data_IF_416678001410
#
_entry.id   IF_416678001410
#
_cell.length_a   1.000
_cell.length_b   1.000
_cell.length_c   1.000
_cell.angle_alpha   90.00
_cell.angle_beta   90.00
_cell.angle_gamma   90.00
#
_symmetry.space_group_name_H-M   'P 1'
#
loop_
_entity.id
_entity.type
_entity.pdbx_description
1 polymer ?
#
# COMPACT_ATOMS: atom_id res chain seq x y z
N UNK A 1 -19.60 -29.37 -31.32
CA UNK A 1 -19.00 -28.13 -30.47
C UNK A 1 -20.15 -27.67 -29.70
N UNK A 2 -20.21 -27.87 -28.02
CA UNK A 2 -20.52 -27.34 -26.78
C UNK A 2 -20.77 -25.97 -26.85
N UNK A 3 -22.16 -25.94 -27.09
CA UNK A 3 -22.26 -24.40 -27.44
C UNK A 3 -22.05 -23.38 -25.99
N UNK A 4 -21.40 -22.76 -25.18
CA UNK A 4 -20.95 -22.47 -23.75
C UNK A 4 -21.15 -21.28 -24.09
N UNK A 5 -22.60 -20.71 -24.71
CA UNK A 5 -22.63 -19.53 -24.44
C UNK A 5 -23.05 -18.63 -23.14
N UNK A 6 -21.60 -18.01 -22.72
CA UNK A 6 -21.75 -17.47 -21.57
C UNK A 6 -22.53 -16.33 -21.32
N UNK A 7 -23.40 -15.57 -22.95
CA UNK A 7 -24.12 -14.45 -22.73
C UNK A 7 -25.73 -14.93 -22.34
N UNK A 8 -26.07 -15.84 -23.07
CA UNK A 8 -27.47 -16.73 -22.37
C UNK A 8 -27.49 -17.80 -20.86
N UNK A 9 -26.24 -17.24 -20.27
CA UNK A 9 -26.24 -17.40 -19.04
C UNK A 9 -26.37 -16.97 -17.91
N UNK A 10 -25.58 -15.55 -18.39
CA UNK A 10 -25.21 -14.25 -17.24
C UNK A 10 -26.21 -13.15 -17.15
N UNK A 11 -26.43 -12.83 -18.91
CA UNK A 11 -27.70 -12.09 -19.47
C UNK A 11 -28.91 -12.18 -19.07
N UNK A 12 -29.71 -11.38 -18.42
CA UNK A 12 -31.12 -11.22 -17.54
C UNK A 12 -32.15 -11.72 -19.02
N UNK A 13 -32.38 -10.84 -19.55
CA UNK A 13 -32.94 -10.74 -21.01
C UNK A 13 -32.88 -11.35 -21.71
N UNK A 14 -33.99 -12.42 -22.35
CA UNK A 14 -33.85 -13.18 -23.34
C UNK A 14 -34.42 -12.91 -24.48
N UNK A 15 -34.34 -13.31 -25.93
CA UNK A 15 -35.24 -12.43 -26.70
C UNK A 15 -36.57 -12.36 -26.72
N UNK A 16 -37.34 -13.11 -26.21
CA UNK A 16 -38.35 -13.04 -25.82
C UNK A 16 -39.36 -11.69 -24.68
N UNK A 17 -37.94 -11.89 -23.55
CA UNK A 17 -38.43 -10.39 -23.02
C UNK A 17 -37.70 -9.40 -23.43
N UNK A 18 -37.07 -9.57 -24.13
CA UNK A 18 -36.63 -8.15 -25.15
C UNK A 18 -37.64 -7.63 -25.79
N UNK A 19 -38.62 -8.45 -26.70
CA UNK A 19 -39.32 -8.44 -27.54
C UNK A 19 -40.34 -7.51 -26.86
N UNK A 20 -41.10 -7.93 -25.42
CA UNK A 20 -41.74 -7.49 -24.68
C UNK A 20 -41.59 -6.36 -24.10
N UNK A 21 -40.16 -6.13 -23.46
CA UNK A 21 -39.67 -4.84 -23.07
C UNK A 21 -39.84 -3.44 -24.59
N UNK A 22 -38.90 -3.45 -25.66
CA UNK A 22 -39.48 -3.00 -26.29
C UNK A 22 -41.30 -2.54 -26.79
N UNK A 23 -41.68 -3.71 -26.77
CA UNK A 23 -43.58 -3.54 -26.90
C UNK A 23 -43.98 -2.22 -25.75
N UNK A 24 -43.38 -2.21 -24.27
CA UNK A 24 -43.81 -1.52 -23.74
C UNK A 24 -43.26 0.10 -23.41
N UNK A 25 -42.00 -0.10 -24.14
CA UNK A 25 -41.24 1.04 -24.56
C UNK A 25 -41.65 1.91 -25.33
N UNK A 26 -42.55 1.23 -26.36
CA UNK A 26 -42.89 1.68 -27.89
C UNK A 26 -42.00 2.01 -28.80
N UNK A 27 -40.90 0.99 -28.76
CA UNK A 27 -40.12 1.03 -29.89
C UNK A 27 -40.01 -0.22 -31.01
N UNK A 28 -39.33 -0.11 -31.74
CA UNK A 28 -39.73 -1.39 -32.94
C UNK A 28 -38.12 -2.32 -32.66
N UNK A 29 -37.12 -1.60 -32.16
CA UNK A 29 -35.79 -2.67 -32.37
C UNK A 29 -34.98 -1.69 -31.37
N UNK A 30 -34.09 -2.45 -30.60
CA UNK A 30 -32.86 -2.00 -29.83
C UNK A 30 -31.97 -0.81 -30.17
N UNK A 31 -32.03 -1.01 -31.84
CA UNK A 31 -31.42 0.35 -32.32
C UNK A 31 -32.04 1.29 -32.43
N UNK A 32 -33.56 1.08 -33.00
CA UNK A 32 -34.31 2.40 -32.50
C UNK A 32 -34.14 2.86 -31.17
N UNK A 33 -34.18 2.19 -30.27
CA UNK A 33 -34.17 3.14 -29.06
C UNK A 33 -33.13 3.54 -28.61
N UNK A 34 -31.41 2.85 -29.06
CA UNK A 34 -30.01 3.62 -29.09
C UNK A 34 -30.45 4.71 -29.81
N UNK A 35 -30.86 4.91 -31.02
CA UNK A 35 -30.60 6.09 -31.89
C UNK A 35 -31.88 6.96 -31.15
N UNK A 36 -32.35 6.81 -30.78
CA UNK A 36 -33.42 8.02 -29.89
C UNK A 36 -32.78 8.83 -28.31
N UNK A 37 -31.63 7.90 -28.11
CA UNK A 37 -30.70 8.16 -27.03
C UNK A 37 -29.47 8.74 -26.83
N UNK A 38 -29.16 8.29 -27.72
CA UNK A 38 -27.61 8.65 -28.02
C UNK A 38 -27.08 9.74 -29.18
N UNK A 39 -26.75 10.20 -29.09
CA UNK A 39 -26.60 11.55 -29.68
C UNK A 39 -25.30 10.73 -31.11
N UNK A 40 -25.89 10.91 -32.31
CA UNK A 40 -25.12 10.53 -33.43
C UNK A 40 -23.71 10.81 -33.62
N UNK A 41 -23.36 12.07 -32.92
CA UNK A 41 -22.04 12.39 -32.81
C UNK A 41 -20.80 11.47 -31.80
N UNK A 42 -21.63 10.88 -31.25
CA UNK A 42 -20.84 9.97 -29.92
C UNK A 42 -21.52 8.89 -30.37
N UNK A 43 -22.17 8.49 -30.97
CA UNK A 43 -22.51 6.90 -31.76
C UNK A 43 -21.25 6.31 -32.43
N UNK A 44 -20.76 5.24 -31.92
CA UNK A 44 -19.78 4.58 -32.87
C UNK A 44 -20.44 4.25 -34.21
N UNK A 45 -19.40 4.65 -35.14
CA UNK A 45 -20.25 4.39 -36.52
C UNK A 45 -19.88 2.74 -37.27
N UNK A 46 -19.64 1.93 -36.11
CA UNK A 46 -18.96 0.46 -36.82
C UNK A 46 -19.19 -0.05 -35.52
N UNK A 47 -19.02 -1.53 -35.23
CA UNK A 47 -18.73 -2.48 -34.28
C UNK A 47 -16.95 -2.37 -33.90
N UNK A 48 -16.90 -2.62 -32.56
CA UNK A 48 -15.57 -2.71 -32.32
C UNK A 48 -14.85 -3.71 -32.45
N UNK A 49 -13.74 -3.45 -33.43
CA UNK A 49 -12.54 -4.47 -34.11
C UNK A 49 -11.88 -5.70 -33.06
N UNK A 50 -13.33 -6.31 -32.27
CA UNK A 50 -12.25 -7.58 -31.70
C UNK A 50 -12.78 -8.74 -31.96
N UNK A 51 -11.94 -9.32 -31.69
CA UNK A 51 -11.86 -11.20 -32.53
C UNK A 51 -13.36 -11.79 -31.65
N UNK A 52 -13.76 -12.65 -32.06
CA UNK A 52 -14.91 -13.61 -31.23
C UNK A 52 -14.68 -13.71 -30.28
N UNK A 53 -15.41 -13.79 -28.98
CA UNK A 53 -15.45 -14.69 -27.47
C UNK A 53 -14.93 -16.05 -27.40
N UNK A 54 -14.07 -16.19 -26.42
CA UNK A 54 -13.53 -17.18 -26.58
C UNK A 54 -15.02 -18.09 -25.25
N UNK A 55 -14.51 -19.54 -25.37
CA UNK A 55 -15.47 -20.30 -24.45
C UNK A 55 -14.30 -20.50 -23.18
N UNK A 56 -15.00 -20.56 -21.98
CA UNK A 56 -14.13 -21.17 -20.78
C UNK A 56 -13.02 -21.99 -21.10
N UNK A 57 -12.77 -22.47 -21.56
CA UNK A 57 -11.61 -23.61 -21.91
C UNK A 57 -10.65 -22.84 -22.77
N UNK A 58 -11.26 -22.22 -23.97
CA UNK A 58 -9.81 -21.75 -24.54
C UNK A 58 -9.78 -20.32 -23.77
N UNK A 59 -10.74 -20.17 -22.95
CA UNK A 59 -9.76 -18.72 -22.40
C UNK A 59 -8.97 -18.89 -21.41
N UNK A 60 -9.01 -20.31 -20.34
CA UNK A 60 -8.50 -20.84 -19.29
C UNK A 60 -6.93 -21.05 -20.33
N UNK A 61 -6.77 -21.93 -21.21
CA UNK A 61 -5.33 -21.93 -21.52
C UNK A 61 -5.05 -20.91 -22.30
N UNK A 62 -5.42 -19.84 -22.98
CA UNK A 62 -5.14 -18.60 -23.10
C UNK A 62 -4.36 -17.95 -22.13
N UNK A 63 -5.30 -17.93 -21.32
CA UNK A 63 -4.61 -17.03 -19.92
C UNK A 63 -3.38 -17.82 -19.14
N UNK A 64 -3.91 -19.62 -19.43
CA UNK A 64 -2.05 -19.88 -19.00
C UNK A 64 -0.76 -19.56 -20.16
N UNK A 65 -1.42 -19.54 -21.18
CA UNK A 65 -0.17 -19.39 -21.98
C UNK A 65 0.15 -18.30 -21.75
N UNK A 66 -0.45 -17.38 -21.81
CA UNK A 66 -0.07 -15.55 -21.25
C UNK A 66 1.13 -15.41 -19.73
N UNK A 67 0.33 -16.23 -18.99
CA UNK A 67 1.20 -16.09 -17.88
C UNK A 67 2.32 -16.89 -17.67
N UNK A 68 2.64 -17.86 -18.76
CA UNK A 68 3.75 -18.73 -18.94
C UNK A 68 4.90 -18.20 -18.79
N UNK A 69 4.45 -16.91 -19.69
CA UNK A 69 5.46 -15.61 -20.34
C UNK A 69 6.18 -14.78 -18.95
N UNK A 70 5.73 -14.96 -17.95
CA UNK A 70 6.36 -14.35 -16.98
C UNK A 70 7.56 -15.56 -16.52
N UNK A 71 8.81 -14.86 -16.33
CA UNK A 71 9.37 -15.41 -15.70
C UNK A 71 9.52 -15.15 -13.96
N UNK A 72 9.37 -15.79 -13.25
CA UNK A 72 9.87 -16.21 -11.59
C UNK A 72 10.83 -16.25 -11.43
N UNK A 73 11.15 -15.27 -10.99
CA UNK A 73 12.68 -15.16 -10.43
C UNK A 73 12.54 -14.54 -8.44
N UNK A 74 13.27 -14.94 -7.89
CA UNK A 74 13.40 -14.51 -6.49
C UNK A 74 14.15 -12.97 -6.44
N UNK A 75 12.83 -12.53 -5.57
CA UNK A 75 13.17 -10.66 -5.52
C UNK A 75 13.92 -10.28 -4.30
N UNK A 76 14.66 -9.73 -4.42
CA UNK A 76 15.36 -9.00 -3.32
C UNK A 76 15.31 -7.59 -3.93
N UNK A 77 14.64 -6.90 -4.62
CA UNK A 77 14.62 -5.47 -4.70
C UNK A 77 13.88 -4.79 -3.42
N UNK A 78 12.98 -5.41 -2.76
CA UNK A 78 12.34 -4.66 -1.88
C UNK A 78 11.88 -3.44 -2.69
N UNK A 79 11.73 -1.85 -1.74
CA UNK A 79 11.27 -0.91 -1.80
C UNK A 79 9.68 -1.10 -2.14
N UNK A 80 9.54 -1.65 -0.05
CA UNK A 80 8.42 -1.36 0.38
C UNK A 80 7.47 -2.64 -0.19
N UNK A 81 8.40 -3.62 -0.99
CA UNK A 81 7.25 -4.90 -1.14
C UNK A 81 8.36 -6.12 -1.04
N UNK A 82 7.52 -7.17 -0.27
CA UNK A 82 8.40 -8.47 0.13
C UNK A 82 7.63 -9.24 0.10
N UNK A 83 8.61 -10.61 -0.26
CA UNK A 83 7.78 -11.84 -0.23
C UNK A 83 7.15 -11.84 1.55
N UNK A 84 6.23 -12.71 1.27
CA UNK A 84 5.90 -13.06 2.89
C UNK A 84 4.75 -14.63 2.63
N UNK A 85 4.91 -15.66 4.31
CA UNK A 85 4.20 -16.80 3.97
C UNK A 85 2.80 -16.50 4.67
N UNK A 86 2.30 -16.37 3.41
CA UNK A 86 0.69 -16.01 4.14
C UNK A 86 0.11 -17.43 4.54
N UNK A 87 -0.08 -17.78 5.82
CA UNK A 87 -1.16 -19.11 6.81
C UNK A 87 -1.89 -19.21 6.10
N UNK A 88 -1.49 -20.94 5.86
CA UNK A 88 -2.92 -21.50 5.10
C UNK A 88 -4.43 -21.50 5.44
N UNK A 89 -4.42 -21.12 6.97
CA UNK A 89 -5.82 -21.14 7.64
C UNK A 89 -6.30 -19.76 7.27
N UNK A 90 -5.66 -18.76 7.03
CA UNK A 90 -5.96 -17.39 6.53
C UNK A 90 -6.35 -17.59 4.77
N UNK A 91 -5.81 -18.26 4.20
CA UNK A 91 -5.72 -19.02 2.38
C UNK A 91 -7.42 -19.01 2.24
N UNK A 92 -7.25 -20.34 2.93
CA UNK A 92 -8.51 -21.58 2.68
C UNK A 92 -9.78 -20.54 3.22
N UNK A 93 -9.71 -20.01 4.68
CA UNK A 93 -11.14 -19.45 5.58
C UNK A 93 -10.99 -18.06 5.01
N UNK A 94 -10.31 -16.77 4.44
CA UNK A 94 -10.52 -15.77 4.04
C UNK A 94 -10.77 -15.57 2.49
N UNK A 95 -9.14 -15.79 1.78
CA UNK A 95 -9.16 -15.34 1.09
C UNK A 95 -9.91 -15.94 -0.39
N UNK A 96 -10.11 -17.35 -0.03
CA UNK A 96 -11.05 -18.25 -0.56
C UNK A 96 -12.25 -18.48 -0.82
N UNK A 97 -12.73 -17.76 0.71
CA UNK A 97 -13.82 -17.54 1.07
C UNK A 97 -15.04 -16.65 0.60
N UNK A 98 -16.16 -16.99 -0.29
CA UNK A 98 -16.89 -15.63 -1.08
C UNK A 98 -17.39 -15.20 0.16
N UNK A 99 -17.92 -15.12 1.21
CA UNK A 99 -18.13 -14.27 2.18
C UNK A 99 -17.09 -13.33 2.71
N UNK A 100 -16.20 -13.51 2.05
CA UNK A 100 -14.72 -12.31 2.50
C UNK A 100 -14.93 -11.24 1.63
N UNK A 101 -14.46 -12.70 0.24
CA UNK A 101 -13.81 -11.41 -0.91
C UNK A 101 -15.21 -11.04 -1.72
N UNK A 102 -16.16 -11.27 -1.89
CA UNK A 102 -16.96 -10.72 -2.38
C UNK A 102 -17.95 -9.34 -1.72
N UNK A 103 -17.34 -9.06 -0.42
CA UNK A 103 -17.85 -8.23 0.19
C UNK A 103 -16.63 -6.66 0.28
N UNK A 104 -18.04 -5.53 -0.25
CA UNK A 104 -17.49 -4.37 0.03
C UNK A 104 -17.28 -3.63 1.06
N UNK A 105 -17.34 -2.48 1.15
CA UNK A 105 -17.22 -1.46 2.58
C UNK A 105 -18.65 -2.09 3.27
N UNK A 106 -18.57 -2.02 4.53
CA UNK A 106 -19.51 -2.62 5.31
C UNK A 106 -20.39 -1.76 6.24
N UNK A 107 -21.32 -0.94 5.15
CA UNK A 107 -21.91 0.02 5.31
C UNK A 107 -23.17 -0.16 6.05
N UNK A 108 -23.45 -1.46 5.90
CA UNK A 108 -24.96 -2.24 6.93
C UNK A 108 -24.09 -2.58 8.10
N UNK A 109 -24.02 -2.23 9.32
CA UNK A 109 -23.42 -3.02 10.52
C UNK A 109 -24.14 -3.82 10.77
N UNK A 110 -25.31 -4.19 10.99
CA UNK A 110 -26.27 -5.13 11.21
C UNK A 110 -26.08 -6.75 10.60
N UNK A 111 -25.54 -6.53 8.97
CA UNK A 111 -24.80 -7.88 8.36
C UNK A 111 -23.54 -7.65 8.21
N UNK A 112 -22.38 -7.16 9.42
CA UNK A 112 -21.38 -6.81 8.58
C UNK A 112 -20.61 -6.88 10.12
N UNK A 113 -20.99 -7.14 11.78
CA UNK A 113 -20.55 -7.30 12.67
C UNK A 113 -18.99 -7.99 12.57
N UNK A 114 -19.16 -9.25 12.26
CA UNK A 114 -17.44 -9.85 11.88
C UNK A 114 -16.40 -9.22 11.20
N UNK A 115 -16.76 -8.61 9.87
CA UNK A 115 -15.72 -7.74 9.17
C UNK A 115 -15.93 -6.49 9.52
N UNK A 116 -16.44 -5.80 10.52
CA UNK A 116 -16.43 -4.59 11.34
C UNK A 116 -15.35 -4.75 12.53
N UNK A 117 -15.39 -5.86 13.31
CA UNK A 117 -14.45 -6.37 14.13
C UNK A 117 -13.11 -7.19 13.59
N UNK A 118 -13.27 -7.31 12.82
CA UNK A 118 -11.66 -7.67 11.88
C UNK A 118 -11.30 -6.34 11.30
N UNK A 119 -11.05 -5.57 11.08
CA UNK A 119 -11.28 -4.14 10.90
C UNK A 119 -10.91 -3.42 11.78
N UNK A 120 -11.50 -3.64 12.92
CA UNK A 120 -11.07 -2.74 13.95
C UNK A 120 -9.87 -3.64 14.96
N UNK A 121 -9.38 -4.73 14.27
CA UNK A 121 -8.63 -5.73 15.07
C UNK A 121 -7.72 -5.11 14.22
N UNK A 122 -7.68 -4.71 12.99
CA UNK A 122 -6.12 -4.48 12.24
C UNK A 122 -6.39 -2.76 12.66
N UNK A 123 -7.71 -1.90 12.95
CA UNK A 123 -6.94 -0.37 13.49
C UNK A 123 -5.93 -0.53 14.72
N UNK A 124 -6.33 -1.41 15.37
CA UNK A 124 -5.76 -2.00 17.52
C UNK A 124 -4.07 -2.06 16.64
N UNK A 125 -3.79 -3.40 15.43
CA UNK A 125 -2.94 -3.66 15.70
C UNK A 125 -1.70 -2.22 15.17
N UNK A 126 -2.29 -1.75 14.29
CA UNK A 126 -1.61 -0.63 13.81
C UNK A 126 -1.18 0.45 14.58
N UNK A 127 -2.28 0.83 15.94
CA UNK A 127 -1.96 1.72 16.49
C UNK A 127 -1.27 1.06 17.77
N UNK A 128 -0.90 -0.21 18.31
CA UNK A 128 -0.26 -0.73 19.35
C UNK A 128 1.18 -0.35 18.25
N UNK A 129 1.34 -0.87 16.95
CA UNK A 129 2.90 -1.25 16.48
C UNK A 129 3.50 -0.12 15.94
N UNK A 130 2.81 1.59 15.40
CA UNK A 130 3.26 2.66 15.38
C UNK A 130 3.11 3.42 17.29
N UNK A 131 2.58 3.03 17.82
CA UNK A 131 2.62 3.67 19.06
C UNK A 131 1.45 4.77 18.96
N UNK A 132 0.36 4.93 18.12
CA UNK A 132 -0.46 6.24 17.77
C UNK A 132 -1.58 6.17 18.18
N UNK A 133 -2.16 6.70 18.65
CA UNK A 133 -3.47 6.33 19.39
C UNK A 133 -4.83 6.07 18.59
N UNK A 134 -5.05 6.47 17.21
CA UNK A 134 -6.07 6.72 16.32
C UNK A 134 -5.27 6.04 14.88
N UNK A 135 -5.92 4.70 14.29
CA UNK A 135 -6.05 4.41 12.80
C UNK A 135 -7.08 4.23 12.06
N UNK A 136 -7.23 4.32 10.89
CA UNK A 136 -7.92 4.70 10.35
C UNK A 136 -8.39 2.52 9.52
N UNK A 137 -8.99 2.48 8.73
CA UNK A 137 -9.29 0.87 8.62
C UNK A 137 -8.94 0.73 7.16
N UNK A 138 -7.57 1.50 7.00
CA UNK A 138 -6.85 0.92 5.31
C UNK A 138 -6.75 2.28 4.47
N UNK A 139 -6.04 2.79 3.77
CA UNK A 139 -5.91 3.16 2.59
C UNK A 139 -5.56 2.13 1.57
N UNK A 140 -4.99 2.50 0.21
CA UNK A 140 -4.72 1.62 -1.13
C UNK A 140 -3.67 1.51 -0.91
N UNK A 141 -2.47 2.27 -0.25
CA UNK A 141 -1.17 2.00 -0.34
C UNK A 141 -0.51 3.20 0.75
N UNK A 142 0.72 2.33 0.61
CA UNK A 142 1.89 3.91 1.26
C UNK A 142 1.93 4.96 0.71
N UNK A 143 2.05 5.03 -0.47
CA UNK A 143 2.14 6.87 -1.28
C UNK A 143 0.70 7.32 -1.59
N UNK A 144 0.02 6.64 -1.72
CA UNK A 144 -1.68 7.33 -1.31
C UNK A 144 -1.34 7.55 0.44
N UNK A 145 -1.37 7.09 1.03
CA UNK A 145 -1.19 7.52 2.46
C UNK A 145 -0.29 8.28 2.92
N UNK A 146 0.75 8.84 2.26
CA UNK A 146 1.72 9.64 2.65
C UNK A 146 1.53 11.00 1.82
N UNK A 147 0.39 10.81 0.43
CA UNK A 147 -0.06 12.06 -0.48
C UNK A 147 -1.33 12.75 0.74
N UNK A 148 -2.24 11.47 1.67
CA UNK A 148 -3.48 11.75 2.34
C UNK A 148 -2.60 13.01 3.55
N UNK A 149 -1.63 12.38 4.12
CA UNK A 149 -1.14 12.81 5.36
C UNK A 149 -0.63 14.27 5.12
N UNK A 150 0.14 14.81 3.91
CA UNK A 150 0.32 16.10 3.48
C UNK A 150 -0.66 16.69 3.43
N UNK A 151 -2.11 16.37 2.79
CA UNK A 151 -3.35 16.55 2.52
C UNK A 151 -4.13 17.27 3.85
N UNK A 152 -3.65 16.31 4.74
CA UNK A 152 -4.52 16.27 5.79
C UNK A 152 -4.05 17.74 6.72
N UNK A 153 -2.49 17.49 6.82
CA UNK A 153 -1.76 18.31 7.19
C UNK A 153 -1.69 19.67 6.78
N UNK A 154 -1.93 20.16 5.66
CA UNK A 154 -2.47 21.23 4.98
C UNK A 154 -3.70 22.07 5.14
N UNK A 155 -4.36 21.14 5.33
CA UNK A 155 -5.63 21.46 5.93
C UNK A 155 -6.03 21.45 7.27
N UNK A 156 -5.10 21.29 8.23
CA UNK A 156 -4.91 21.47 9.34
C UNK A 156 -3.97 22.64 9.51
N UNK A 157 -3.86 23.23 8.84
CA UNK A 157 -2.73 24.81 9.13
C UNK A 157 -3.45 25.57 10.02
N UNK A 158 -2.54 26.07 10.67
CA UNK A 158 -3.35 27.73 11.76
C UNK A 158 -3.95 28.61 11.08
N UNK A 159 -4.72 29.29 11.27
CA UNK A 159 -4.95 30.72 11.01
C UNK A 159 -3.99 31.36 10.76
N UNK A 160 -2.98 31.38 11.57
CA UNK A 160 -2.00 32.40 10.67
C UNK A 160 -1.18 32.01 10.08
N UNK A 161 -0.73 31.17 9.72
CA UNK A 161 0.36 29.91 8.40
C UNK A 161 -0.70 30.16 7.11
N UNK A 162 -2.00 29.82 7.27
CA UNK A 162 -3.25 30.27 6.51
C UNK A 162 -3.43 31.62 5.83
N UNK A 163 -3.29 32.54 6.47
CA UNK A 163 -3.11 34.08 6.51
C UNK A 163 -1.66 34.72 5.65
N UNK A 164 -0.44 34.03 6.19
CA UNK A 164 0.60 34.13 5.85
C UNK A 164 1.36 33.23 4.52
N UNK A 165 0.25 32.54 4.07
CA UNK A 165 0.64 32.33 2.64
C UNK A 165 1.21 30.76 2.56
N UNK A 166 1.82 30.02 4.09
CA UNK A 166 2.23 29.04 4.01
C UNK A 166 1.59 27.42 2.96
N UNK A 167 2.11 27.55 2.27
CA UNK A 167 2.18 25.96 1.05
C UNK A 167 3.41 25.29 0.72
N UNK A 168 3.95 25.03 1.90
CA UNK A 168 5.29 24.16 1.49
C UNK A 168 5.61 23.14 2.07
N UNK A 169 5.64 21.71 1.73
CA UNK A 169 5.71 20.34 2.12
C UNK A 169 6.98 20.20 1.78
N UNK A 170 7.84 19.91 3.09
CA UNK A 170 9.71 18.91 2.91
C UNK A 170 8.78 17.61 2.58
N UNK A 171 10.12 17.17 1.50
CA UNK A 171 9.77 15.56 1.23
C UNK A 171 11.25 15.51 1.43
N UNK A 172 11.65 14.63 2.40
CA UNK A 172 12.67 14.32 2.53
C UNK A 172 13.33 12.90 1.28
N UNK A 173 14.65 13.47 0.67
CA UNK A 173 15.11 12.35 -0.68
C UNK A 173 15.00 10.79 -0.78
N UNK A 174 15.02 10.44 0.14
CA UNK A 174 15.33 9.11 0.75
C UNK A 174 14.32 8.21 1.02
N UNK A 175 13.13 8.98 1.00
CA UNK A 175 11.66 8.35 1.10
C UNK A 175 11.85 7.04 -0.76
N UNK A 176 10.51 6.59 -0.65
CA UNK A 176 10.21 5.51 -1.72
C UNK A 176 10.19 6.51 -3.02
N UNK A 177 10.81 6.22 -4.02
CA UNK A 177 10.62 7.23 -5.56
C UNK A 177 9.27 7.57 -5.70
N UNK A 178 8.38 5.89 -6.06
CA UNK A 178 7.30 5.87 -5.95
C UNK A 178 5.91 6.97 -4.96
N UNK A 179 6.46 7.21 -3.70
CA UNK A 179 5.95 7.38 -3.12
C UNK A 179 5.75 8.81 -2.91
N UNK A 180 7.42 9.61 -3.23
CA UNK A 180 7.30 10.96 -3.88
C UNK A 180 6.84 11.68 -5.08
N UNK A 181 6.90 10.64 -5.88
CA UNK A 181 6.06 10.67 -7.32
C UNK A 181 4.30 11.18 -6.78
N UNK A 182 3.59 10.38 -6.58
CA UNK A 182 2.34 10.62 -5.89
C UNK A 182 1.64 11.33 -4.95
N UNK A 183 2.85 12.17 -3.90
CA UNK A 183 2.64 13.17 -3.43
C UNK A 183 2.76 14.43 -4.00
N UNK A 184 4.25 14.44 -5.60
CA UNK A 184 3.67 15.42 -6.14
C UNK A 184 2.64 15.73 -7.29
N UNK A 185 2.48 14.36 -7.39
CA UNK A 185 0.42 14.82 -8.73
C UNK A 185 -0.42 15.16 -7.17
N UNK A 186 -0.08 14.62 -6.46
CA UNK A 186 -1.55 15.32 -5.37
C UNK A 186 -1.63 16.67 -5.06
N UNK A 187 0.30 17.12 -4.84
CA UNK A 187 0.17 18.36 -4.43
C UNK A 187 -0.30 19.41 -5.67
N UNK A 188 0.18 19.02 -6.79
CA UNK A 188 -0.28 19.43 -7.77
C UNK A 188 -1.20 20.45 -7.90
N UNK A 189 -2.29 19.95 -7.70
CA UNK A 189 -3.75 19.98 -8.04
C UNK A 189 -4.22 21.01 -6.61
N UNK A 190 -3.86 21.12 -5.97
CA UNK A 190 -3.59 21.20 -4.66
C UNK A 190 -3.38 22.61 -3.96
N UNK A 191 -1.92 23.48 -5.65
CA UNK A 191 -1.63 24.49 -5.20
C UNK A 191 -0.30 24.24 -3.76
N UNK A 192 0.02 22.78 -3.92
CA UNK A 192 1.15 22.54 -2.70
C UNK A 192 3.04 22.63 -3.24
N UNK A 193 3.28 23.28 -2.91
CA UNK A 193 4.73 23.62 -3.22
C UNK A 193 5.86 22.52 -2.33
N UNK A 194 6.26 20.88 -3.03
CA UNK A 194 6.69 20.04 -2.41
C UNK A 194 7.84 20.71 -3.18
N UNK A 195 9.19 20.30 -1.89
CA UNK A 195 10.34 20.49 -2.18
C UNK A 195 11.11 19.30 -1.11
N UNK A 196 11.68 18.84 -2.19
CA UNK A 196 12.50 17.50 -2.36
C UNK A 196 14.14 17.37 -1.68
N UNK A 197 14.53 17.11 -1.03
CA UNK A 197 15.81 17.55 -0.86
C UNK A 197 16.29 16.61 0.61
N UNK A 198 17.81 17.21 1.39
CA UNK A 198 18.41 16.13 1.78
C UNK A 198 18.04 16.51 3.79
N UNK A 199 17.41 15.96 4.19
CA UNK A 199 16.54 16.09 5.75
C UNK A 199 18.00 16.54 6.44
N UNK A 200 19.23 16.04 6.12
CA UNK A 200 20.49 16.65 7.01
C UNK A 200 20.97 18.27 7.05
N UNK A 201 20.11 18.84 5.80
CA UNK A 201 20.60 20.08 5.26
C UNK A 201 19.07 20.47 5.10
N UNK A 202 17.92 20.26 6.13
CA UNK A 202 16.93 20.28 6.40
C UNK A 202 16.90 21.93 7.19
N UNK A 203 16.42 23.02 6.73
CA UNK A 203 16.11 24.08 7.86
C UNK A 203 14.87 24.85 7.24
N UNK A 204 13.91 24.37 8.45
CA UNK A 204 12.75 25.22 8.06
C UNK A 204 13.26 27.26 8.68
N UNK A 205 12.96 27.85 7.45
CA UNK A 205 12.79 29.12 7.58
C UNK A 205 11.57 29.92 8.23
N UNK A 206 10.38 29.20 8.63
CA UNK A 206 8.96 29.51 8.89
C UNK A 206 8.32 29.40 7.30
N UNK A 207 8.59 28.77 6.35
CA UNK A 207 7.67 28.61 4.44
C UNK A 207 6.99 27.40 4.71
N UNK A 208 7.66 26.44 5.76
CA UNK A 208 6.95 24.86 5.30
C UNK A 208 5.73 25.01 6.36
N UNK A 209 4.65 24.30 5.58
CA UNK A 209 3.86 23.68 6.83
C UNK A 209 3.77 22.52 7.24
N UNK A 210 4.60 21.24 6.82
CA UNK A 210 5.03 19.94 7.42
C UNK A 210 6.09 19.64 6.56
N UNK A 211 6.39 18.22 7.16
CA UNK A 211 7.45 17.53 6.58
C UNK A 211 7.06 15.99 6.66
N UNK A 212 7.90 15.44 5.48
CA UNK A 212 7.56 13.72 5.60
C UNK A 212 9.12 12.81 5.47
N UNK A 213 9.71 12.21 6.55
CA UNK A 213 10.37 11.19 5.96
C UNK A 213 10.08 9.64 6.64
N UNK A 214 11.11 9.11 6.06
CA UNK A 214 10.83 7.13 5.91
C UNK A 214 11.91 6.30 6.75
N UNK A 215 11.68 6.00 7.40
CA UNK A 215 12.49 4.93 8.13
C UNK A 215 11.60 3.47 8.63
N UNK A 216 12.55 2.57 7.77
CA UNK A 216 13.80 2.46 6.78
C UNK A 216 13.40 3.45 5.76
N UNK A 217 14.79 3.81 5.53
CA UNK A 217 14.76 4.65 3.99
C UNK A 217 14.84 3.94 2.88
N UNK A 218 14.82 4.23 2.10
CA UNK A 218 15.22 3.95 0.55
C UNK A 218 16.33 2.73 0.47
N UNK A 219 17.14 3.25 0.99
CA UNK A 219 18.36 2.83 1.35
C UNK A 219 18.72 1.70 2.25
N UNK A 220 17.67 1.41 2.75
CA UNK A 220 17.63 0.43 4.40
C UNK A 220 17.82 1.18 5.48
N UNK A 221 18.21 2.12 5.29
CA UNK A 221 18.99 2.71 6.50
C UNK A 221 18.06 3.31 7.77
N UNK A 222 18.30 3.03 9.01
CA UNK A 222 17.44 2.82 10.01
C UNK A 222 17.89 4.88 10.90
N UNK A 223 17.17 5.64 11.12
CA UNK A 223 17.55 6.33 11.29
C UNK A 223 16.69 6.81 12.51
N UNK A 224 17.15 7.26 13.88
CA UNK A 224 16.27 7.86 14.65
C UNK A 224 16.15 9.48 15.00
N UNK A 225 14.76 9.74 14.40
CA UNK A 225 14.60 10.55 14.00
C UNK A 225 13.75 11.87 15.12
N UNK A 226 14.15 11.27 16.62
CA UNK A 226 13.45 11.54 17.58
C UNK A 226 13.93 12.96 17.63
N UNK A 227 14.77 13.47 18.27
CA UNK A 227 15.27 14.42 18.72
C UNK A 227 14.83 15.79 17.18
N UNK A 228 15.02 15.09 16.49
CA UNK A 228 15.39 15.65 14.86
C UNK A 228 13.01 16.40 15.12
N UNK A 229 12.62 15.46 15.11
CA UNK A 229 11.20 15.79 15.70
C UNK A 229 10.44 16.37 16.61
N UNK A 230 11.27 16.57 17.87
CA UNK A 230 11.07 17.24 18.81
C UNK A 230 11.27 18.87 18.45
N UNK A 231 12.32 18.88 17.60
CA UNK A 231 13.12 20.22 17.07
C UNK A 231 11.73 21.11 16.30
N UNK A 232 11.66 19.90 15.30
CA UNK A 232 11.36 20.72 13.82
C UNK A 232 9.19 20.84 14.80
N UNK A 233 8.97 19.82 15.48
CA UNK A 233 7.82 20.49 15.98
C UNK A 233 7.20 21.53 16.88
N UNK A 234 8.79 22.06 17.26
CA UNK A 234 9.14 23.35 18.39
C UNK A 234 9.05 24.62 17.33
N UNK A 235 8.97 24.40 15.97
CA UNK A 235 8.97 25.22 14.73
C UNK A 235 7.55 25.46 14.56
N UNK A 236 6.72 24.38 14.85
CA UNK A 236 5.36 24.71 14.23
C UNK A 236 5.02 23.53 13.23
N UNK A 237 5.92 22.85 12.81
CA UNK A 237 5.82 21.93 11.92
C UNK A 237 4.92 20.67 12.20
N UNK A 238 4.32 20.45 11.01
CA UNK A 238 3.93 18.86 11.33
C UNK A 238 4.38 17.74 10.84
N UNK A 239 4.68 16.69 11.34
CA UNK A 239 5.58 15.84 10.97
C UNK A 239 5.02 14.40 10.68
N UNK A 240 5.58 13.72 9.33
CA UNK A 240 4.82 12.68 9.15
C UNK A 240 5.58 11.69 8.91
N UNK A 241 5.85 10.45 9.07
CA UNK A 241 6.69 9.34 9.14
C UNK A 241 6.44 8.15 8.20
N UNK A 242 6.92 7.95 6.88
CA UNK A 242 6.49 6.54 6.51
C UNK A 242 7.34 5.67 7.03
N UNK A 243 6.82 4.89 7.42
CA UNK A 243 7.53 3.14 8.32
C UNK A 243 7.24 1.77 7.41
N UNK A 244 8.41 0.95 7.72
CA UNK A 244 7.72 -0.36 7.56
C UNK A 244 7.60 -1.22 8.64
N UNK A 245 6.17 -2.01 8.48
CA UNK A 245 5.70 -2.12 9.68
C UNK A 245 6.18 -2.88 10.52
N UNK A 246 6.65 -4.13 10.04
CA UNK A 246 7.10 -5.00 10.94
C UNK A 246 8.79 -4.70 11.32
N UNK A 247 9.60 -3.68 10.75
CA UNK A 247 10.43 -3.17 11.53
C UNK A 247 10.18 -2.63 13.05
N UNK A 248 9.19 -2.05 13.07
CA UNK A 248 8.79 -1.49 14.52
C UNK A 248 8.60 -2.96 15.36
N UNK A 249 8.46 -4.10 14.81
CA UNK A 249 8.86 -4.94 16.22
C UNK A 249 10.19 -4.85 16.97
N UNK A 250 11.20 -4.06 16.16
CA UNK A 250 12.38 -4.07 16.45
C UNK A 250 12.93 -2.98 16.95
N UNK A 251 12.40 -1.75 16.25
CA UNK A 251 12.99 -0.23 16.44
C UNK A 251 11.76 0.41 16.92
N UNK A 252 12.24 1.71 17.92
CA UNK A 252 11.56 2.47 18.40
C UNK A 252 10.20 2.75 17.05
N UNK A 253 9.37 2.91 17.72
CA UNK A 253 8.18 3.12 16.78
C UNK A 253 7.94 4.84 16.62
N UNK A 254 7.77 5.43 15.46
CA UNK A 254 7.53 6.96 15.61
C UNK A 254 6.53 7.23 16.09
N UNK A 255 5.56 7.29 16.90
CA UNK A 255 4.40 7.52 18.14
C UNK A 255 5.34 7.99 19.29
N UNK A 256 6.34 8.01 19.81
CA UNK A 256 7.17 7.40 20.90
C UNK A 256 8.12 8.69 20.03
N UNK A 257 8.51 9.06 19.27
CA UNK A 257 9.04 10.75 19.02
C UNK A 257 8.34 11.27 18.43
N UNK A 258 6.89 11.31 18.80
CA UNK A 258 5.94 12.68 18.51
C UNK A 258 5.62 12.72 17.70
N UNK A 259 5.78 11.67 16.28
CA UNK A 259 5.36 12.24 14.71
C UNK A 259 3.57 12.33 15.05
N UNK A 260 3.00 13.47 14.07
CA UNK A 260 1.89 13.84 13.97
C UNK A 260 0.83 12.76 13.30
N UNK A 261 1.81 12.09 12.02
CA UNK A 261 1.35 10.85 10.90
C UNK A 261 2.24 9.88 11.26
N UNK A 262 1.82 8.58 11.16
CA UNK A 262 2.78 7.60 11.01
C UNK A 262 1.82 6.60 9.99
N UNK A 263 2.69 5.85 8.61
CA UNK A 263 1.78 5.73 7.74
C UNK A 263 2.63 4.70 6.68
N UNK A 264 2.26 3.56 6.34
CA UNK A 264 3.05 2.86 5.33
C UNK A 264 2.11 1.88 4.57
N UNK A 265 3.07 0.72 4.15
CA UNK A 265 2.31 -0.82 3.97
C UNK A 265 2.21 -1.81 5.04
N UNK A 266 0.95 -2.81 4.87
CA UNK A 266 1.20 -3.80 5.14
C UNK A 266 1.07 -5.03 4.25
N UNK A 267 1.40 -4.89 3.11
CA UNK A 267 1.93 -5.83 2.33
C UNK A 267 2.48 -6.96 2.89
N UNK A 268 3.91 -7.25 3.70
CA UNK A 268 4.24 -8.14 4.30
C UNK A 268 3.97 -8.85 5.51
N UNK A 269 2.82 -8.42 5.79
CA UNK A 269 1.88 -9.02 6.91
C UNK A 269 0.73 -10.01 6.27
N UNK A 270 1.58 -11.02 5.54
CA UNK A 270 0.72 -12.04 4.96
C UNK A 270 0.25 -11.80 3.80
N UNK A 271 0.15 -10.93 2.90
CA UNK A 271 -0.37 -10.60 1.74
C UNK A 271 1.06 -10.86 0.49
N UNK A 272 0.55 -11.68 -0.20
CA UNK A 272 1.45 -12.00 -1.62
C UNK A 272 1.67 -10.92 -2.19
N UNK A 273 3.07 -10.78 -2.92
CA UNK A 273 3.05 -9.65 -4.11
C UNK A 273 2.56 -9.43 -5.22
N UNK A 274 1.76 -10.92 -5.78
CA UNK A 274 0.73 -11.55 -6.62
C UNK A 274 1.06 -10.55 -7.85
N UNK A 275 2.17 -9.81 -8.02
CA UNK A 275 2.83 -9.82 -9.62
C UNK A 275 2.06 -8.34 -9.79
N UNK A 276 1.76 -7.57 -8.66
CA UNK A 276 1.51 -6.03 -8.20
C UNK A 276 0.17 -6.34 -8.13
N UNK A 277 -0.58 -7.61 -7.30
CA UNK A 277 -1.54 -7.55 -6.26
C UNK A 277 -1.89 -6.59 -5.58
N UNK A 278 -3.29 -6.36 -5.09
CA UNK A 278 -3.28 -5.59 -4.17
C UNK A 278 -2.65 -5.57 -2.88
N UNK A 279 -2.79 -4.83 -1.89
CA UNK A 279 -2.62 -4.71 -0.70
C UNK A 279 -3.28 -3.25 -0.12
N UNK A 280 -2.90 -3.29 1.33
CA UNK A 280 -3.15 -2.16 2.22
C UNK A 280 -2.18 -1.57 2.64
N UNK A 281 -2.82 -0.09 2.59
CA UNK A 281 -1.93 1.17 3.50
C UNK A 281 -2.46 1.33 4.52
N UNK A 282 -1.51 1.98 5.60
CA UNK A 282 -1.99 2.11 6.99
C UNK A 282 -1.58 3.67 7.07
N UNK A 283 -2.68 3.67 7.94
CA UNK A 283 -2.80 5.59 8.55
C UNK A 283 -3.05 5.82 9.95
N UNK A 284 -1.96 6.08 10.55
CA UNK A 284 -2.27 6.14 11.99
C UNK A 284 -1.98 7.75 12.40
N UNK A 285 -2.30 8.43 13.46
CA UNK A 285 -2.66 9.37 14.26
C UNK A 285 -2.85 10.24 15.44
N UNK A 286 -2.52 11.37 15.54
CA UNK A 286 -3.25 11.28 17.05
C UNK A 286 -3.95 11.61 17.15
N UNK A 287 -5.11 12.06 18.60
CA UNK A 287 -6.44 12.39 18.50
C UNK A 287 -6.71 13.77 18.11
N UNK A 288 -6.21 14.81 18.13
CA UNK A 288 -6.24 16.26 17.50
C UNK A 288 -6.52 16.02 16.08
N UNK A 289 -6.37 15.22 14.82
CA UNK A 289 -6.55 15.07 13.72
C UNK A 289 -7.81 13.95 13.51
N UNK A 290 -8.29 13.66 14.66
CA UNK A 290 -9.46 12.43 13.69
C UNK A 290 -10.32 13.04 13.14
N UNK A 291 -10.67 14.12 13.30
CA UNK A 291 -12.05 15.16 12.47
C UNK A 291 -10.96 14.65 10.99
N UNK A 292 -10.50 15.41 10.57
CA UNK A 292 -9.55 15.58 9.78
C UNK A 292 -8.94 13.98 8.88
N UNK A 293 -8.72 12.95 9.63
CA UNK A 293 -8.14 11.96 9.16
C UNK A 293 -8.66 11.63 8.06
N UNK A 294 -8.03 10.92 6.78
CA UNK A 294 -8.72 10.53 5.69
C UNK A 294 -9.32 8.76 6.08
N UNK A 295 -10.06 8.19 5.01
CA UNK A 295 -10.70 7.04 5.25
C UNK A 295 -11.28 6.52 6.40
N UNK A 296 -11.93 5.03 6.21
CA UNK A 296 -13.01 4.62 7.15
C UNK A 296 -12.23 4.35 8.61
N UNK A 297 -12.73 4.48 9.35
CA UNK A 297 -12.48 4.15 11.07
C UNK A 297 -13.70 3.42 11.57
N UNK A 298 -13.21 2.26 11.86
CA UNK A 298 -14.67 1.28 13.04
C UNK A 298 -14.55 2.12 13.90
N UNK A 299 -16.03 1.72 15.04
CA UNK A 299 -15.88 2.37 16.20
C UNK A 299 -16.80 1.58 16.94
N UNK A 300 -16.68 1.25 18.53
CA UNK A 300 -17.70 0.30 19.37
C UNK A 300 -18.42 1.53 19.60
N UNK A 301 -19.59 0.91 19.09
CA UNK A 301 -21.22 1.64 19.78
C UNK A 301 -21.76 0.32 20.54
N UNK A 302 -23.59 0.74 20.81
CA UNK A 302 -24.22 -0.25 20.82
C UNK A 302 -25.33 -0.48 20.89
N UNK A 303 -25.54 -1.56 20.45
CA UNK A 303 -27.26 -2.05 19.82
C UNK A 303 -28.19 -1.85 20.92
N UNK A 304 -29.28 -2.37 19.82
CA UNK A 304 -30.48 -1.57 20.79
C UNK A 304 -31.13 -2.58 22.40
N UNK A 305 -30.53 -3.32 22.41
CA UNK A 305 -30.58 -4.32 24.10
C UNK A 305 -29.58 -3.84 24.56
N UNK A 306 -28.68 -2.90 24.30
CA UNK A 306 -27.13 -2.08 25.06
C UNK A 306 -25.71 -3.10 24.72
N UNK A 307 -25.68 -4.00 24.49
CA UNK A 307 -24.80 -4.91 24.04
C UNK A 307 -23.60 -4.12 23.09
N UNK A 308 -22.14 -4.36 23.33
CA UNK A 308 -21.58 -3.41 22.57
C UNK A 308 -21.66 -3.68 20.61
N UNK A 309 -21.63 -3.31 19.74
CA UNK A 309 -21.87 -3.33 18.74
C UNK A 309 -20.81 -2.42 17.84
N UNK A 310 -20.61 -2.68 16.73
CA UNK A 310 -19.23 -2.36 15.34
C UNK A 310 -20.13 -1.41 14.51
N UNK A 311 -19.58 -0.39 14.18
CA UNK A 311 -20.30 0.34 13.60
C UNK A 311 -18.95 1.58 12.57
N UNK A 312 -19.53 2.37 11.24
CA UNK A 312 -18.64 3.35 10.58
C UNK A 312 -18.96 4.36 11.95
N UNK A 313 -17.38 4.84 12.01
CA UNK A 313 -17.50 5.92 12.95
C UNK A 313 -16.85 7.19 12.33
N UNK A 314 -17.91 8.77 12.55
CA UNK A 314 -17.48 9.93 12.04
C UNK A 314 -17.45 10.23 10.47
N UNK A 315 -18.68 9.26 10.14
CA UNK A 315 -19.21 9.21 8.95
C UNK A 315 -19.16 10.94 8.23
N UNK A 316 -19.44 11.83 8.65
CA UNK A 316 -19.53 12.67 8.59
C UNK A 316 -18.64 13.50 7.65
N UNK A 317 -17.50 12.99 7.84
CA UNK A 317 -16.26 13.26 6.76
C UNK A 317 -16.00 13.01 5.53
N UNK A 318 -16.79 12.06 5.32
CA UNK A 318 -17.02 11.51 3.93
C UNK A 318 -17.69 12.37 3.07
N UNK A 319 -17.38 11.58 1.59
CA UNK A 319 -17.76 12.12 0.18
C UNK A 319 -19.50 12.45 0.44
N UNK A 320 -20.05 10.99 0.88
CA UNK A 320 -21.19 11.02 0.53
C UNK A 320 -21.69 11.83 1.28
N UNK A 321 -21.43 12.18 2.36
CA UNK A 321 -22.52 13.54 3.17
C UNK A 321 -22.27 15.08 2.90
N UNK A 322 -20.93 15.04 3.23
CA UNK A 322 -19.92 16.51 2.66
C UNK A 322 -19.84 16.69 1.21
N UNK A 323 -19.93 15.71 0.66
CA UNK A 323 -19.44 16.20 -0.91
C UNK A 323 -18.60 16.73 -1.42
N UNK A 324 -18.46 18.16 -1.64
CA UNK A 324 -17.20 18.93 -2.64
C UNK A 324 -16.14 19.51 -1.10
N UNK A 325 -17.18 19.05 0.11
CA UNK A 325 -16.54 19.92 1.92
C UNK A 325 -15.56 18.45 2.22
N UNK A 326 -15.84 17.07 2.28
CA UNK A 326 -15.27 16.59 2.06
C UNK A 326 -13.75 16.29 2.22
N UNK A 327 -13.04 15.73 3.73
CA UNK A 327 -12.16 15.70 4.11
C UNK A 327 -10.82 15.07 3.39
N UNK A 328 -11.20 14.03 2.46
CA UNK A 328 -10.52 13.00 1.43
C UNK A 328 -11.70 12.69 0.51
N UNK A 329 -11.15 12.74 -0.54
CA UNK A 329 -11.91 11.97 -1.93
C UNK A 329 -11.82 10.52 -1.77
N UNK A 330 -11.00 9.83 -0.71
CA UNK A 330 -11.07 8.02 -0.38
C UNK A 330 -12.82 7.81 -0.14
N UNK A 331 -12.92 7.18 -1.03
CA UNK A 331 -14.33 6.34 -1.19
C UNK A 331 -14.03 4.91 -0.60
N UNK A 332 -13.38 4.08 -1.36
CA UNK A 332 -12.96 2.92 -0.88
C UNK A 332 -11.78 2.11 -0.24
N UNK A 333 -11.67 1.21 0.52
CA UNK A 333 -10.62 0.84 1.42
C UNK A 333 -9.88 -0.36 0.93
N UNK A 334 -8.44 -1.08 1.31
CA UNK A 334 -8.78 -2.41 1.18
C UNK A 334 -9.13 -3.34 1.57
N UNK A 335 -10.21 -3.91 1.84
CA UNK A 335 -10.63 -4.31 3.11
C UNK A 335 -10.24 -5.46 3.53
N UNK A 336 -10.54 -6.58 2.15
CA UNK A 336 -9.70 -7.95 2.06
C UNK A 336 -8.71 -8.10 3.04
N UNK A 337 -7.75 -7.05 2.21
CA UNK A 337 -6.28 -7.42 2.65
C UNK A 337 -6.07 -6.39 4.21
N UNK A 338 -6.78 -5.37 4.31
CA UNK A 338 -6.48 -5.38 5.79
C UNK A 338 -6.99 -6.01 6.67
N UNK A 339 -7.95 -6.96 6.68
CA UNK A 339 -8.87 -8.05 7.39
C UNK A 339 -7.42 -9.27 7.66
N UNK A 340 -6.83 -9.58 5.83
CA UNK A 340 -6.03 -10.23 6.17
C UNK A 340 -4.77 -10.02 7.28
N UNK A 341 -4.23 -8.73 6.77
CA UNK A 341 -3.12 -8.28 7.42
C UNK A 341 -3.25 -8.22 9.12
N UNK A 342 -4.77 -8.03 9.52
CA UNK A 342 -5.03 -8.31 10.78
C UNK A 342 -5.44 -9.96 11.30
N UNK A 343 -5.93 -10.63 10.46
CA UNK A 343 -5.52 -11.69 11.01
C UNK A 343 -4.07 -12.93 11.30
N UNK A 344 -3.08 -11.97 9.97
CA UNK A 344 -1.72 -12.47 10.11
C UNK A 344 -0.75 -12.20 11.54
N UNK A 345 -1.65 -10.66 11.63
CA UNK A 345 -0.74 -10.33 13.36
C UNK A 345 -1.51 -10.97 14.53
N UNK A 346 -2.68 -11.65 14.33
CA UNK A 346 -3.58 -12.38 15.66
C UNK A 346 -2.94 -13.86 15.06
N UNK A 347 -2.49 -14.21 14.19
CA UNK A 347 -2.39 -15.66 14.16
C UNK A 347 -0.73 -16.00 14.49
N UNK A 348 0.12 -14.53 14.36
CA UNK A 348 1.57 -15.26 14.89
C UNK A 348 1.49 -14.26 16.43
N UNK A 349 0.77 -13.59 16.78
CA UNK A 349 1.40 -12.88 18.02
C UNK A 349 2.07 -12.01 18.39
N UNK A 350 2.12 -11.04 19.17
CA UNK A 350 3.49 -10.35 19.25
C UNK A 350 4.45 -10.77 18.97
N UNK A 351 5.01 -12.06 20.05
CA UNK A 351 6.19 -12.83 19.65
C UNK A 351 6.35 -12.91 18.42
N UNK A 352 5.46 -14.08 17.98
CA UNK A 352 5.57 -14.66 16.40
C UNK A 352 6.04 -12.92 15.35
N UNK A 353 5.68 -12.32 15.19
CA UNK A 353 6.06 -11.55 14.69
C UNK A 353 7.41 -10.43 14.81
N UNK A 354 7.50 -10.88 16.36
CA UNK A 354 9.00 -10.05 16.50
C UNK A 354 9.85 -11.45 15.84
N UNK A 355 9.98 -12.41 16.45
CA UNK A 355 10.57 -13.49 15.76
C UNK A 355 10.74 -13.83 13.92
N UNK A 356 9.77 -13.80 13.77
CA UNK A 356 9.62 -13.29 11.86
C UNK A 356 10.62 -11.83 11.62
N UNK A 357 10.72 -10.86 12.72
CA UNK A 357 11.20 -9.36 12.23
C UNK A 357 12.89 -9.51 12.70
N UNK A 358 12.95 -10.43 13.74
CA UNK A 358 14.15 -11.01 14.32
C UNK A 358 15.20 -12.00 13.61
N UNK A 359 14.18 -13.07 12.82
CA UNK A 359 15.14 -13.68 11.55
C UNK A 359 15.50 -13.10 10.50
N UNK A 360 14.69 -11.99 10.15
CA UNK A 360 15.13 -11.65 8.38
C UNK A 360 16.28 -10.97 9.05
N UNK A 361 16.63 -10.07 10.19
CA UNK A 361 17.21 -9.17 10.63
C UNK A 361 18.79 -9.95 11.13
N UNK A 362 18.57 -10.66 11.60
CA UNK A 362 19.68 -12.17 11.69
C UNK A 362 20.53 -12.39 10.55
N UNK A 363 19.49 -13.04 9.18
CA UNK A 363 20.00 -13.48 8.12
C UNK A 363 20.60 -11.89 7.26
N UNK A 364 20.62 -11.09 7.53
CA UNK A 364 20.79 -9.73 6.73
C UNK A 364 22.00 -9.09 7.65
N UNK A 365 22.38 -9.54 8.67
CA UNK A 365 23.43 -9.49 9.49
C UNK A 365 24.49 -10.15 8.73
N UNK A 366 23.87 -11.97 8.98
CA UNK A 366 24.80 -12.71 8.36
C UNK A 366 25.41 -12.66 7.01
N UNK A 367 24.32 -11.77 5.96
CA UNK A 367 24.63 -11.20 4.81
C UNK A 367 25.74 -10.03 4.72
N UNK A 368 25.63 -9.48 4.83
CA UNK A 368 26.65 -8.20 5.52
C UNK A 368 27.94 -8.74 5.87
N UNK A 369 28.34 -9.40 6.82
CA UNK A 369 29.36 -10.41 7.43
C UNK A 369 29.76 -10.98 6.15
N UNK A 370 29.37 -11.91 5.17
CA UNK A 370 29.52 -12.85 4.21
C UNK A 370 30.25 -11.47 3.51
N UNK A 371 29.06 -10.68 3.00
CA UNK A 371 29.96 -9.45 1.37
C UNK A 371 31.26 -8.95 1.69
N UNK A 372 31.40 -8.47 3.20
CA UNK A 372 32.43 -7.53 3.50
C UNK A 372 33.57 -8.82 3.27
N UNK A 373 33.92 -9.76 3.68
CA UNK A 373 35.20 -10.87 3.05
C UNK A 373 35.48 -10.58 1.63
N UNK A 374 34.59 -10.21 0.97
CA UNK A 374 35.12 -9.83 -0.49
C UNK A 374 35.00 -8.92 -0.95
N UNK A 375 35.34 -7.92 0.04
CA UNK A 375 35.36 -6.38 -0.67
C UNK A 375 34.72 -5.70 -0.93
N UNK A 376 33.27 -6.13 -0.84
CA UNK A 376 31.44 -5.43 -1.07
C UNK A 376 31.62 -4.43 -0.13
N UNK A 377 31.56 -3.36 -0.32
CA UNK A 377 31.35 -1.93 0.71
C UNK A 377 30.11 -1.67 1.22
N UNK A 378 29.83 -2.44 2.34
CA UNK A 378 28.13 -1.61 2.56
C UNK A 378 28.63 -0.09 3.23
N UNK A 379 27.27 0.64 2.74
CA UNK A 379 27.20 1.92 3.03
C UNK A 379 25.77 1.90 4.24
N UNK A 380 24.96 1.54 4.68
CA UNK A 380 24.20 1.83 5.66
C UNK A 380 24.46 1.30 6.71
N UNK A 381 25.26 1.75 8.11
CA UNK A 381 25.45 1.40 9.27
C UNK A 381 24.73 0.90 10.44
N UNK A 382 23.34 1.22 10.02
CA UNK A 382 22.13 0.77 10.64
C UNK A 382 20.93 0.24 9.92
N UNK A 383 20.92 -0.99 9.93
CA UNK A 383 19.39 -1.35 8.61
C UNK A 383 18.39 -2.54 9.62
N UNK A 384 17.36 -2.19 9.00
CA UNK A 384 16.44 -4.02 9.55
C UNK A 384 16.74 -4.93 8.31
N UNK A 385 16.08 -5.02 6.94
CA UNK A 385 15.85 -6.16 5.80
C UNK A 385 16.86 -5.50 5.12
N UNK A 386 17.63 -4.18 4.85
CA UNK A 386 17.88 -4.00 4.03
C UNK A 386 19.41 -3.61 3.72
N UNK A 387 20.11 -3.79 2.82
CA UNK A 387 21.57 -3.54 2.88
C UNK A 387 21.84 -2.76 1.49
N UNK A 388 22.16 -1.84 1.74
CA UNK A 388 23.14 -1.04 0.54
C UNK A 388 24.65 -1.24 0.50
N UNK A 389 24.84 -1.49 -0.87
CA UNK A 389 26.51 -1.98 -0.98
C UNK A 389 26.65 -1.27 -2.34
N UNK A 390 28.30 -0.93 -2.19
CA UNK A 390 29.00 -0.42 -2.95
C UNK A 390 29.95 -1.57 -3.68
N UNK A 391 30.01 -1.73 -5.15
CA UNK A 391 31.05 -2.93 -5.43
C UNK A 391 32.38 -1.93 -5.66
N UNK A 392 33.49 -2.88 -5.72
CA UNK A 392 35.19 -2.41 -6.01
C UNK A 392 35.05 -1.75 -7.34
N UNK A 393 35.91 -0.68 -7.08
CA UNK A 393 36.32 0.29 -8.92
C UNK A 393 36.60 -0.65 -9.66
N UNK A 394 36.74 -2.12 -10.21
CA UNK A 394 37.27 -2.78 -10.98
C UNK A 394 35.55 -3.27 -11.47
N UNK A 395 34.39 -3.19 -10.76
CA UNK A 395 32.87 -4.40 -11.01
C UNK A 395 32.21 -3.24 -11.44
N UNK A 396 30.87 -3.94 -12.06
CA UNK A 396 30.19 -2.85 -12.57
C UNK A 396 28.72 -3.78 -12.28
N UNK A 397 27.83 -3.08 -11.21
CA UNK A 397 26.29 -3.41 -11.16
C UNK A 397 25.50 -4.09 -12.63
N UNK A 398 26.19 -3.49 -13.28
CA UNK A 398 25.61 -3.73 -14.84
C UNK A 398 26.30 -5.55 -15.28
N UNK A 399 27.41 -5.80 -14.89
CA UNK A 399 27.61 -7.31 -15.10
C UNK A 399 26.98 -8.29 -13.64
N UNK A 400 27.13 -7.47 -12.61
CA UNK A 400 26.10 -8.30 -11.60
C UNK A 400 24.73 -8.37 -11.92
N UNK A 401 23.68 -7.67 -12.47
CA UNK A 401 22.79 -7.43 -12.73
C UNK A 401 22.68 -8.62 -13.93
N UNK A 402 23.44 -9.33 -14.73
CA UNK A 402 23.25 -10.51 -16.10
C UNK A 402 23.89 -11.61 -15.10
N UNK A 403 24.86 -11.90 -14.55
CA UNK A 403 24.69 -12.78 -13.44
C UNK A 403 23.80 -13.08 -12.47
N UNK A 404 23.27 -12.25 -11.73
CA UNK A 404 21.75 -12.39 -11.13
C UNK A 404 20.36 -12.76 -11.83
N UNK A 405 20.42 -12.28 -12.89
CA UNK A 405 19.23 -12.71 -14.03
C UNK A 405 19.63 -14.17 -14.62
N UNK A 406 20.62 -14.83 -14.39
CA UNK A 406 21.15 -15.99 -15.18
C UNK A 406 20.56 -16.88 -13.78
N UNK A 407 21.20 -16.57 -12.46
CA UNK A 407 20.38 -17.40 -11.57
C UNK A 407 19.11 -17.72 -11.36
N UNK A 408 18.22 -16.12 -11.85
CA UNK A 408 17.06 -16.20 -11.66
C UNK A 408 16.56 -15.46 -10.36
N UNK A 409 17.51 -14.31 -9.80
CA UNK A 409 17.22 -13.14 -9.13
C UNK A 409 16.93 -11.79 -9.27
N UNK A 410 16.39 -11.15 -8.85
CA UNK A 410 16.27 -9.57 -9.26
C UNK A 410 16.84 -8.91 -7.78
N UNK A 411 18.18 -7.94 -8.43
CA UNK A 411 18.64 -7.05 -7.08
C UNK A 411 18.15 -5.88 -7.63
N UNK A 412 18.65 -4.83 -6.34
CA UNK A 412 17.48 -3.59 -7.00
C UNK A 412 19.40 -2.89 -7.10
N UNK A 413 18.97 -2.65 -8.81
CA UNK A 413 20.45 -1.70 -9.59
C UNK A 413 20.25 -0.12 -9.00
N UNK A 414 20.96 -0.04 -8.61
CA UNK A 414 20.43 2.17 -8.20
C UNK A 414 21.16 2.58 -9.24
N UNK A 415 22.57 2.40 -9.34
CA UNK A 415 23.57 3.07 -10.63
C UNK A 415 24.53 2.18 -10.78
N UNK A 416 26.28 2.75 -11.57
CA UNK A 416 26.82 1.64 -12.26
C UNK A 416 27.59 1.03 -10.85
N UNK A 417 27.86 1.51 -9.60
CA UNK A 417 28.52 0.69 -8.76
C UNK A 417 27.54 0.50 -7.65
N UNK A 418 26.58 1.33 -7.36
CA UNK A 418 25.56 1.00 -6.28
C UNK A 418 24.19 -0.06 -6.09
N UNK A 419 23.82 -0.82 -5.57
CA UNK A 419 22.82 -1.83 -5.10
C UNK A 419 22.14 -2.02 -4.04
N UNK A 420 20.90 -2.78 -4.41
CA UNK A 420 20.57 -3.01 -2.63
C UNK A 420 19.81 -4.63 -2.66
N UNK A 421 20.27 -5.23 -1.31
CA UNK A 421 19.42 -5.94 -1.52
C UNK A 421 18.62 -6.02 -0.32
N UNK A 422 17.34 -6.70 -0.40
CA UNK A 422 16.19 -6.67 0.55
C UNK A 422 15.95 -8.16 1.05
N UNK A 423 15.92 -8.84 2.36
CA UNK A 423 15.84 -9.94 2.78
C UNK A 423 14.46 -9.76 3.49
N UNK A 424 13.34 -11.03 3.41
CA UNK A 424 12.55 -11.05 3.45
C UNK A 424 11.91 -12.30 4.27
N UNK A 425 10.53 -12.29 5.11
CA UNK A 425 10.02 -13.93 5.63
C UNK A 425 11.03 -15.31 5.03
N UNK A 426 10.77 -15.14 3.66
CA UNK A 426 11.10 -16.15 2.78
C UNK A 426 12.46 -16.40 2.75
N UNK A 427 13.64 -15.49 3.14
CA UNK A 427 14.52 -16.14 2.66
C UNK A 427 15.40 -17.36 3.98
N UNK A 428 16.04 -17.83 3.76
CA UNK A 428 16.76 -18.60 4.22
C UNK A 428 18.30 -18.73 4.54
N UNK A 429 19.29 -19.52 5.01
CA UNK A 429 20.22 -19.30 5.24
C UNK A 429 20.99 -19.92 3.40
N UNK A 430 20.31 -20.83 3.13
CA UNK A 430 20.24 -21.20 1.87
C UNK A 430 20.51 -19.79 1.09
N UNK A 431 19.75 -18.94 0.48
CA UNK A 431 19.35 -18.06 -0.18
C UNK A 431 20.70 -17.10 0.37
N UNK A 432 20.69 -16.87 1.25
CA UNK A 432 21.73 -16.03 1.74
C UNK A 432 23.31 -16.16 1.20
N UNK A 433 23.42 -17.58 1.22
CA UNK A 433 24.65 -18.49 0.49
C UNK A 433 24.48 -18.11 -0.76
N UNK A 434 23.63 -18.56 -1.66
CA UNK A 434 23.62 -17.80 -2.69
C UNK A 434 23.79 -17.03 -3.37
N UNK A 435 23.11 -15.91 -2.69
CA UNK A 435 23.34 -14.48 -2.63
C UNK A 435 24.80 -14.21 -2.99
N UNK A 436 25.17 -14.77 -1.79
CA UNK A 436 27.23 -14.19 -1.41
C UNK A 436 27.58 -14.81 -3.15
N UNK A 437 27.11 -16.46 -3.04
CA UNK A 437 27.96 -16.79 -4.53
C UNK A 437 27.62 -16.31 -5.46
N UNK A 438 26.66 -15.38 -6.34
CA UNK A 438 26.24 -14.82 -7.24
C UNK A 438 26.87 -13.11 -7.05
N UNK A 439 26.76 -12.48 -6.12
CA UNK A 439 27.76 -11.54 -5.94
C UNK A 439 28.82 -11.58 -6.20
N UNK A 440 29.49 -12.84 -5.39
CA UNK A 440 31.39 -12.88 -5.68
C UNK A 440 31.76 -13.30 -7.33
N UNK A 441 30.65 -13.87 -8.06
CA UNK A 441 31.21 -14.57 -9.52
C UNK A 441 31.61 -13.24 -10.10
#
# INVERSE_FOLDING_TARGET
>A
MINNNFIKRHNGPREADVKKMLEVIGVKSEEQLIDEIISKDIRLPHDLNIGKGMNEYEFTNHLKAVGAKNKIYRSYIGMGYYNTITPGVITRNVLENPGWYTSYTPYQAEVSQGRLEALLNFQTVICDMTAMPLANASLLDEATAAAEAMIMVFNSRSRAQMKAGINKFFVADNLFPQTVEVIKTRAHFLNIDVVVGDVNKFNDNGEYFGIIVQCPDQYGRVIDYGDAVKAWKEKGLQVAVAADLLSLALITPPGEWGADVVLGSTQRFGLPMSFGGPHAGFFATTESYKRNMPGRIIGISKDALGNPAYRLALQTREQHIKREKATSNICTAQALLAIMSGFYAIYHGADGIREIARHINILTCVLNEEMSKYGVKQLNDYFFDTLYFELPDNYCTCKLNEIALQHKMNFRIIDKRHFGISLDETTSLKDVNEIVAVVCE
#
